data_IF_995664315595
#
_entry.id   IF_995664315595
#
_cell.length_a   1.000
_cell.length_b   1.000
_cell.length_c   1.000
_cell.angle_alpha   90.00
_cell.angle_beta   90.00
_cell.angle_gamma   90.00
#
_symmetry.space_group_name_H-M   'P 1'
#
loop_
_entity.id
_entity.type
_entity.pdbx_description
1 polymer ?
#
# COMPACT_ATOMS: atom_id res chain seq x y z
N UNK A 1 -7.67 -6.79 -4.54
CA UNK A 1 -8.22 -6.89 -3.28
C UNK A 1 -8.15 -8.40 -2.82
N UNK A 2 -7.76 -8.48 -1.89
CA UNK A 2 -7.89 -9.74 -1.34
C UNK A 2 -8.92 -10.21 -0.60
N UNK A 3 -9.38 -11.01 -0.61
CA UNK A 3 -10.78 -11.93 0.23
C UNK A 3 -9.97 -13.44 1.07
N UNK A 4 -10.71 -13.58 2.10
CA UNK A 4 -10.52 -14.35 3.14
C UNK A 4 -11.86 -15.02 3.27
N UNK A 5 -12.01 -16.57 3.25
CA UNK A 5 -12.82 -17.26 4.09
C UNK A 5 -12.74 -16.68 5.59
N UNK A 6 -13.83 -16.83 6.54
CA UNK A 6 -13.97 -16.53 7.65
C UNK A 6 -15.33 -17.65 8.11
N UNK A 7 -15.06 -18.46 8.91
CA UNK A 7 -15.73 -19.43 9.57
C UNK A 7 -15.84 -18.90 10.95
N UNK A 8 -17.26 -18.33 11.39
CA UNK A 8 -17.83 -17.93 12.80
C UNK A 8 -18.00 -19.43 13.31
N UNK A 9 -17.96 -19.06 15.22
CA UNK A 9 -18.56 -20.36 15.37
C UNK A 9 -19.68 -21.46 15.39
N UNK A 10 -20.58 -20.36 14.77
CA UNK A 10 -22.22 -21.06 14.38
C UNK A 10 -21.53 -21.78 12.79
N UNK A 11 -20.49 -21.85 12.53
CA UNK A 11 -20.78 -22.49 11.73
C UNK A 11 -20.61 -21.89 10.17
N UNK A 12 -21.30 -20.75 10.22
CA UNK A 12 -21.46 -20.05 8.86
C UNK A 12 -20.05 -19.27 8.86
N UNK A 13 -20.09 -19.46 7.34
CA UNK A 13 -19.05 -18.87 6.35
C UNK A 13 -19.18 -17.71 5.71
N UNK A 14 -18.16 -16.73 5.78
CA UNK A 14 -18.25 -15.23 4.97
C UNK A 14 -17.14 -15.15 4.42
N UNK A 15 -17.29 -14.25 3.11
CA UNK A 15 -16.55 -14.23 2.56
C UNK A 15 -15.83 -12.78 2.50
N UNK A 16 -14.80 -12.27 3.61
CA UNK A 16 -14.80 -11.28 3.93
C UNK A 16 -13.03 -10.68 3.38
N UNK A 17 -13.05 -8.93 3.00
CA UNK A 17 -12.27 -8.01 2.45
C UNK A 17 -10.72 -8.33 3.17
N UNK A 18 -9.91 -8.47 3.14
CA UNK A 18 -8.67 -8.24 4.10
C UNK A 18 -8.65 -7.48 4.96
N UNK A 19 -9.26 -6.16 4.65
CA UNK A 19 -9.72 -4.90 5.51
C UNK A 19 -10.49 -4.70 6.85
N UNK A 20 -11.38 -6.49 6.72
CA UNK A 20 -12.41 -6.36 7.46
C UNK A 20 -11.86 -7.64 8.34
N UNK A 21 -11.87 -7.37 9.52
CA UNK A 21 -11.70 -8.49 10.59
C UNK A 21 -12.54 -8.68 11.88
N UNK A 22 -12.91 -9.86 11.70
CA UNK A 22 -13.73 -10.46 12.76
C UNK A 22 -13.19 -9.92 14.45
N UNK A 23 -14.06 -9.79 15.19
CA UNK A 23 -13.80 -9.61 16.38
C UNK A 23 -15.02 -10.87 17.37
N UNK A 24 -14.04 -12.09 17.43
CA UNK A 24 -15.15 -12.47 18.71
C UNK A 24 -14.25 -12.82 20.14
N UNK A 25 -14.75 -12.58 21.17
CA UNK A 25 -14.15 -11.83 22.49
C UNK A 25 -15.37 -12.67 23.17
N UNK A 26 -14.74 -13.92 24.04
CA UNK A 26 -16.31 -13.98 24.58
C UNK A 26 -16.07 -13.85 26.40
N UNK A 27 -14.45 -13.31 26.93
CA UNK A 27 -14.24 -12.68 28.46
C UNK A 27 -13.46 -11.46 28.02
N UNK A 28 -13.42 -10.45 28.90
CA UNK A 28 -14.11 -10.43 30.38
C UNK A 28 -15.79 -9.94 29.85
N UNK A 29 -16.00 -9.41 28.67
CA UNK A 29 -17.41 -9.12 28.07
C UNK A 29 -17.21 -9.41 26.65
N UNK A 30 -18.51 -10.41 26.36
CA UNK A 30 -18.62 -10.42 24.82
C UNK A 30 -19.28 -9.48 24.06
N UNK A 31 -18.07 -9.84 23.26
CA UNK A 31 -17.26 -8.80 21.89
C UNK A 31 -17.70 -8.97 20.75
N UNK A 32 -19.06 -8.96 19.70
CA UNK A 32 -19.32 -9.81 18.69
C UNK A 32 -19.25 -8.73 17.30
N UNK A 33 -18.76 -8.92 16.30
CA UNK A 33 -18.61 -7.74 15.56
C UNK A 33 -17.31 -7.70 14.64
N UNK A 34 -18.15 -6.79 13.49
CA UNK A 34 -16.85 -7.05 12.22
C UNK A 34 -16.04 -5.36 12.64
N UNK A 35 -14.72 -5.62 12.49
CA UNK A 35 -13.81 -4.11 12.57
C UNK A 35 -13.38 -3.86 10.70
N UNK A 36 -13.67 -2.93 10.57
CA UNK A 36 -13.37 -2.25 9.73
C UNK A 36 -11.77 -1.60 9.93
N UNK A 37 -10.39 -1.57 9.13
CA UNK A 37 -9.46 -0.98 9.17
C UNK A 37 -8.79 -0.61 7.65
N UNK A 38 -8.64 0.46 8.20
CA UNK A 38 -8.58 1.24 6.61
C UNK A 38 -7.41 2.68 6.75
N UNK A 39 -6.21 3.02 5.96
CA UNK A 39 -5.33 3.88 6.11
C UNK A 39 -5.21 4.50 7.54
N UNK A 40 -4.98 3.63 8.36
CA UNK A 40 -4.68 3.56 9.85
C UNK A 40 -5.58 4.27 10.90
N UNK A 41 -7.28 4.03 10.17
CA UNK A 41 -8.64 4.33 11.10
C UNK A 41 -9.27 3.06 11.31
N UNK A 42 -10.14 2.72 12.47
CA UNK A 42 -10.63 1.96 13.02
C UNK A 42 -11.92 2.18 12.73
N UNK A 43 -12.84 1.52 12.85
CA UNK A 43 -14.19 1.71 13.32
C UNK A 43 -15.02 -0.09 13.60
N UNK A 44 -15.34 -0.14 14.17
CA UNK A 44 -16.33 -1.71 14.85
C UNK A 44 -18.03 -1.18 14.39
N UNK A 45 -18.23 -2.89 14.09
CA UNK A 45 -19.74 -2.74 13.72
C UNK A 45 -19.79 -4.36 14.48
N UNK A 46 -21.40 -3.95 15.49
CA UNK A 46 -21.70 -4.99 16.35
C UNK A 46 -22.40 -5.79 15.91
N UNK A 47 -22.39 -7.35 15.73
CA UNK A 47 -23.81 -8.05 15.78
C UNK A 47 -25.02 -7.59 16.50
N UNK A 48 -24.99 -7.09 17.56
CA UNK A 48 -26.09 -6.17 18.20
C UNK A 48 -27.03 -7.84 18.85
N UNK A 49 -26.75 -8.58 18.76
CA UNK A 49 -27.58 -9.83 19.66
C UNK A 49 -26.51 -11.04 20.55
N UNK A 50 -26.31 -11.49 21.46
CA UNK A 50 -25.91 -12.32 22.27
C UNK A 50 -25.74 -14.01 21.54
N UNK A 51 -27.09 -14.22 20.70
CA UNK A 51 -27.35 -15.32 19.77
C UNK A 51 -26.43 -14.83 18.28
N UNK A 52 -25.60 -13.53 17.90
CA UNK A 52 -24.75 -13.28 17.28
C UNK A 52 -25.66 -13.50 15.48
N UNK A 53 -26.72 -13.39 15.55
CA UNK A 53 -27.80 -13.66 14.27
C UNK A 53 -27.55 -12.32 13.45
N UNK A 54 -26.19 -10.97 13.94
CA UNK A 54 -26.62 -9.88 13.30
C UNK A 54 -25.53 -10.23 12.68
N UNK A 55 -24.33 -11.09 12.68
CA UNK A 55 -22.95 -11.01 11.82
C UNK A 55 -23.11 -10.50 10.34
N UNK A 56 -24.31 -11.12 9.56
CA UNK A 56 -24.19 -11.11 8.44
C UNK A 56 -24.53 -9.19 7.86
N UNK A 57 -25.59 -8.95 8.67
CA UNK A 57 -26.02 -7.45 8.58
C UNK A 57 -24.59 -6.48 9.52
N UNK A 58 -23.80 -6.90 10.11
CA UNK A 58 -23.19 -5.89 10.71
C UNK A 58 -21.79 -5.96 9.57
N UNK A 59 -21.29 -7.22 8.65
CA UNK A 59 -20.62 -7.34 7.49
C UNK A 59 -21.28 -6.50 6.64
N UNK A 60 -22.35 -6.27 6.07
CA UNK A 60 -22.87 -5.60 5.20
C UNK A 60 -22.49 -4.20 5.81
N UNK A 61 -22.88 -3.58 6.61
CA UNK A 61 -22.69 -2.15 7.39
C UNK A 61 -20.80 -1.61 7.45
N UNK A 62 -20.12 -2.74 7.77
CA UNK A 62 -18.84 -2.86 7.84
C UNK A 62 -18.59 -2.17 5.80
N UNK A 63 -18.34 -3.21 5.15
CA UNK A 63 -18.33 -3.56 3.82
C UNK A 63 -18.89 -1.69 3.20
N UNK A 64 -20.29 -1.07 3.47
CA UNK A 64 -20.37 0.23 3.01
C UNK A 64 -19.47 1.21 3.49
N UNK A 65 -19.46 0.90 4.93
CA UNK A 65 -18.08 1.67 5.56
C UNK A 65 -17.02 1.62 5.21
N UNK A 66 -16.47 0.79 4.57
CA UNK A 66 -15.21 0.40 3.81
C UNK A 66 -15.24 1.12 2.43
N UNK A 67 -15.99 1.12 1.51
CA UNK A 67 -16.20 1.50 0.45
C UNK A 67 -16.28 2.83 0.60
N UNK A 68 -16.60 3.52 1.42
CA UNK A 68 -16.60 5.24 1.58
C UNK A 68 -15.29 5.41 2.43
N UNK A 69 -14.60 4.56 2.87
CA UNK A 69 -13.65 4.93 3.38
C UNK A 69 -12.40 4.61 2.28
N UNK A 70 -12.37 3.78 1.39
CA UNK A 70 -11.95 3.38 0.36
C UNK A 70 -11.67 5.07 -0.45
N UNK A 71 -13.14 5.58 -1.05
CA UNK A 71 -13.19 6.54 -1.59
C UNK A 71 -12.62 7.99 -1.21
N UNK A 72 -12.47 8.30 0.34
CA UNK A 72 -12.27 9.34 0.72
C UNK A 72 -10.60 9.56 1.16
N UNK A 73 -9.96 8.23 1.32
CA UNK A 73 -8.72 8.41 1.74
C UNK A 73 -7.67 7.55 0.90
N UNK A 74 -6.99 8.04 0.65
CA UNK A 74 -5.35 7.37 -0.34
C UNK A 74 -5.31 5.61 0.49
N UNK A 75 -4.63 5.29 -0.80
CA UNK A 75 -4.27 3.86 -0.52
C UNK A 75 -3.62 3.54 0.61
N UNK A 76 -3.40 2.89 1.46
CA UNK A 76 -2.11 2.50 1.84
C UNK A 76 -1.13 1.79 1.76
N UNK A 77 0.37 2.76 1.05
CA UNK A 77 1.26 2.16 0.71
C UNK A 77 2.13 1.66 1.55
N UNK A 78 3.08 0.14 1.37
CA UNK A 78 4.15 -0.24 1.96
C UNK A 78 5.65 0.89 2.09
N UNK A 79 5.70 2.18 0.81
CA UNK A 79 6.41 3.04 0.84
C UNK A 79 7.39 3.11 2.33
N UNK A 80 8.31 2.81 2.43
CA UNK A 80 9.67 3.28 3.30
C UNK A 80 8.96 4.59 3.93
N UNK A 81 9.29 5.51 5.14
CA UNK A 81 8.95 6.25 5.32
C UNK A 81 10.12 7.28 6.07
N UNK A 82 10.86 6.57 6.87
CA UNK A 82 12.19 6.76 7.25
C UNK A 82 13.61 5.89 6.63
N UNK A 83 14.70 6.92 6.95
CA UNK A 83 15.69 5.82 6.34
C UNK A 83 15.97 5.12 7.40
N UNK A 84 16.86 4.29 7.20
CA UNK A 84 17.06 3.04 7.87
C UNK A 84 18.48 3.83 8.84
N UNK A 85 18.19 3.26 10.08
CA UNK A 85 19.08 3.66 11.04
C UNK A 85 20.68 3.35 10.98
N UNK A 86 21.01 2.63 10.00
CA UNK A 86 22.22 1.94 9.60
C UNK A 86 22.71 2.97 8.12
N UNK A 87 21.67 3.69 8.24
CA UNK A 87 22.34 3.91 6.58
C UNK A 87 23.46 5.63 7.43
N UNK A 88 24.34 5.05 6.92
CA UNK A 88 25.94 5.84 7.39
C UNK A 88 25.90 7.17 6.36
N UNK A 89 25.11 8.06 5.61
CA UNK A 89 24.81 8.41 4.86
C UNK A 89 23.82 9.93 4.76
N UNK A 90 23.45 10.98 4.98
CA UNK A 90 22.54 11.96 5.35
C UNK A 90 21.90 12.34 3.89
N UNK A 91 22.04 11.03 3.14
CA UNK A 91 20.59 10.98 2.12
C UNK A 91 19.52 10.56 1.84
N UNK A 92 18.97 11.23 1.04
CA UNK A 92 17.17 10.98 1.58
C UNK A 92 16.90 9.78 1.24
N UNK A 93 15.98 9.12 1.61
CA UNK A 93 15.61 7.83 1.13
C UNK A 93 15.58 7.50 -0.31
N UNK A 94 15.78 6.11 -0.69
CA UNK A 94 15.80 6.19 -2.27
C UNK A 94 16.61 5.88 -2.43
N UNK A 95 17.46 7.28 -2.10
CA UNK A 95 18.87 7.89 -2.88
C UNK A 95 19.95 7.54 -2.16
N UNK A 96 20.93 7.44 -3.04
CA UNK A 96 22.07 6.63 -2.94
C UNK A 96 23.59 7.53 -4.00
N UNK A 97 24.85 8.02 -3.04
CA UNK A 97 26.07 8.45 -3.67
C UNK A 97 26.46 9.38 -3.10
N UNK A 98 27.29 10.19 -3.56
CA UNK A 98 27.92 10.72 -5.16
C UNK A 98 28.57 8.69 -5.42
N UNK A 99 27.95 8.02 -6.48
CA UNK A 99 28.79 6.63 -7.04
C UNK A 99 29.52 7.29 -7.71
N UNK A 100 30.93 6.54 -7.59
CA UNK A 100 32.02 6.53 -9.02
C UNK A 100 31.77 5.02 -9.69
N UNK A 101 31.98 5.37 -11.34
CA UNK A 101 31.78 4.77 -12.04
C UNK A 101 32.64 4.86 -13.16
N UNK A 102 33.20 3.92 -13.78
CA UNK A 102 33.78 3.88 -14.80
C UNK A 102 33.06 2.76 -16.37
N UNK A 103 32.57 3.95 -16.81
CA UNK A 103 31.61 3.31 -18.08
C UNK A 103 33.02 2.37 -18.59
N UNK A 104 32.26 1.05 -19.47
CA UNK A 104 33.16 0.41 -20.32
C UNK A 104 33.76 0.65 -21.51
N UNK A 105 34.81 0.72 -21.98
CA UNK A 105 35.29 1.88 -22.92
C UNK A 105 35.89 2.76 -22.95
N UNK A 106 35.35 3.77 -21.68
CA UNK A 106 35.77 4.90 -21.55
C UNK A 106 36.90 5.33 -20.36
N UNK A 107 37.88 5.94 -20.24
CA UNK A 107 39.42 6.11 -19.40
C UNK A 107 38.89 7.03 -18.32
N UNK A 108 36.97 7.53 -18.39
CA UNK A 108 36.97 8.84 -18.07
C UNK A 108 35.68 8.18 -16.37
N UNK A 109 36.13 8.66 -15.51
CA UNK A 109 35.56 8.56 -14.28
C UNK A 109 34.13 9.33 -14.05
N UNK A 110 33.05 9.19 -13.64
CA UNK A 110 32.27 9.45 -13.80
C UNK A 110 31.37 9.34 -12.10
N UNK A 111 30.64 10.62 -11.77
CA UNK A 111 29.91 10.15 -10.42
C UNK A 111 28.50 10.69 -10.51
N UNK A 112 28.08 9.65 -10.36
CA UNK A 112 26.34 9.90 -10.27
C UNK A 112 25.66 9.57 -8.71
N UNK A 113 24.54 10.78 -8.54
CA UNK A 113 23.40 9.87 -7.45
C UNK A 113 22.36 8.51 -8.24
N UNK A 114 22.42 7.69 -7.41
CA UNK A 114 21.18 6.82 -7.83
C UNK A 114 19.85 6.85 -7.16
N UNK A 115 18.73 6.50 -7.91
CA UNK A 115 17.75 7.17 -6.91
C UNK A 115 16.85 5.83 -7.74
N UNK A 116 16.54 5.01 -6.80
CA UNK A 116 15.32 4.07 -6.35
C UNK A 116 13.89 4.67 -7.10
N UNK A 117 13.35 4.57 -8.05
CA UNK A 117 12.27 4.45 -8.34
C UNK A 117 10.85 3.63 -8.11
N UNK A 118 10.06 3.52 -7.01
CA UNK A 118 9.15 2.57 -7.06
C UNK A 118 8.01 2.86 -7.63
N UNK A 119 7.66 1.51 -7.96
CA UNK A 119 6.11 1.16 -9.29
C UNK A 119 5.65 0.58 -8.59
N UNK A 120 4.29 0.63 -8.82
CA UNK A 120 2.77 0.29 -8.11
C UNK A 120 2.65 -1.62 -9.04
N UNK A 121 2.70 -2.31 -8.42
CA UNK A 121 2.37 -3.87 -8.62
C UNK A 121 3.94 -4.08 -9.73
N UNK A 122 4.58 -3.57 -9.16
CA UNK A 122 6.36 -3.57 -10.21
C UNK A 122 7.53 -3.61 -9.47
N UNK A 123 8.56 -4.59 -10.01
CA UNK A 123 9.78 -4.25 -8.95
C UNK A 123 10.06 -3.02 -9.26
N UNK A 124 10.86 -2.18 -8.43
CA UNK A 124 11.70 -1.07 -8.46
C UNK A 124 12.59 -0.78 -9.34
N UNK A 125 12.98 0.38 -9.89
CA UNK A 125 13.75 0.61 -10.93
C UNK A 125 14.75 1.61 -10.42
N UNK A 126 15.94 1.74 -10.80
CA UNK A 126 17.19 2.77 -10.76
C UNK A 126 17.27 3.57 -11.79
N UNK A 127 17.07 4.83 -11.21
CA UNK A 127 17.31 6.38 -12.35
C UNK A 127 18.98 6.77 -11.80
N UNK A 128 19.68 6.98 -12.75
CA UNK A 128 20.70 8.14 -12.35
C UNK A 128 20.71 9.24 -12.51
N UNK A 129 21.15 10.23 -12.18
CA UNK A 129 21.47 11.54 -12.11
C UNK A 129 22.61 11.68 -12.26
N UNK A 130 23.33 11.91 -13.16
CA UNK A 130 25.04 12.93 -13.30
C UNK A 130 24.82 13.86 -12.84
N UNK A 131 26.43 14.30 -11.84
CA UNK A 131 27.05 15.21 -11.56
C UNK A 131 27.77 15.68 -12.08
N UNK A 132 29.24 14.65 -12.56
CA UNK A 132 30.28 15.47 -13.25
C UNK A 132 31.25 14.21 -13.49
N UNK A 133 32.39 14.31 -14.00
CA UNK A 133 33.57 13.69 -14.07
C UNK A 133 34.72 14.41 -12.82
N UNK A 134 35.80 13.29 -12.96
CA UNK A 134 36.69 13.39 -12.03
C UNK A 134 36.96 15.24 -12.15
N UNK A 135 37.31 15.86 -12.97
CA UNK A 135 37.80 16.70 -13.50
C UNK A 135 36.86 18.25 -13.14
N UNK A 136 35.37 17.79 -13.23
CA UNK A 136 34.08 18.48 -13.23
C UNK A 136 33.01 18.75 -11.94
N UNK A 137 34.04 17.76 -11.27
CA UNK A 137 33.03 17.24 -10.03
C UNK A 137 33.16 18.45 -9.24
N UNK A 138 31.99 19.20 -8.59
CA UNK A 138 32.07 20.46 -7.95
C UNK A 138 31.12 20.37 -6.41
N UNK A 139 31.07 20.78 -5.72
CA UNK A 139 30.06 20.81 -4.75
C UNK A 139 28.96 21.11 -4.89
N UNK A 140 28.68 22.37 -5.86
CA UNK A 140 27.62 22.98 -6.66
C UNK A 140 26.71 22.23 -7.54
N UNK A 141 27.61 21.11 -8.07
CA UNK A 141 26.88 19.96 -9.24
C UNK A 141 26.22 18.96 -7.98
N UNK A 142 26.96 18.73 -7.36
CA UNK A 142 26.66 17.82 -6.10
C UNK A 142 24.92 18.33 -5.65
N UNK A 143 25.13 19.52 -5.28
CA UNK A 143 23.79 20.42 -4.58
C UNK A 143 22.58 20.49 -6.12
N UNK A 144 23.05 20.91 -6.84
CA UNK A 144 22.38 20.84 -7.78
C UNK A 144 21.29 19.59 -8.44
N UNK A 145 22.58 18.29 -8.53
CA UNK A 145 22.34 16.83 -8.88
C UNK A 145 21.39 16.39 -7.70
N UNK A 146 21.30 16.46 -7.08
CA UNK A 146 20.82 15.87 -4.99
C UNK A 146 19.51 16.62 -5.74
N UNK A 147 19.05 18.31 -5.64
CA UNK A 147 17.84 18.63 -6.12
C UNK A 147 16.99 17.76 -6.71
N UNK A 148 17.72 17.71 -8.33
CA UNK A 148 16.91 17.13 -9.24
C UNK A 148 16.45 15.53 -8.86
N UNK A 149 17.69 14.51 -8.00
CA UNK A 149 17.67 13.71 -7.41
C UNK A 149 15.82 13.47 -6.67
N UNK A 150 15.89 14.64 -5.64
CA UNK A 150 14.98 14.68 -4.49
C UNK A 150 13.52 14.31 -5.50
N UNK A 151 13.78 15.61 -6.60
CA UNK A 151 12.62 15.99 -6.98
C UNK A 151 11.95 14.50 -7.97
N UNK A 152 13.18 13.79 -8.48
CA UNK A 152 12.64 12.68 -9.57
C UNK A 152 11.86 11.85 -8.35
N UNK A 153 12.34 11.57 -7.49
CA UNK A 153 11.90 10.55 -6.06
C UNK A 153 10.72 10.80 -5.63
N UNK A 154 10.32 12.40 -5.92
CA UNK A 154 9.30 12.66 -4.96
C UNK A 154 8.08 12.50 -5.71
N UNK A 155 8.39 12.83 -7.36
CA UNK A 155 7.44 12.82 -8.47
C UNK A 155 6.86 10.94 -8.89
N UNK A 156 7.69 10.29 -8.77
CA UNK A 156 7.65 8.62 -8.48
C UNK A 156 6.88 8.16 -7.18
N UNK A 157 7.22 8.78 -6.26
CA UNK A 157 6.60 8.68 -5.45
C UNK A 157 5.15 8.77 -5.42
N UNK A 158 4.60 9.96 -5.69
CA UNK A 158 3.74 10.47 -5.77
C UNK A 158 2.81 9.65 -6.82
N UNK A 159 3.24 9.07 -8.17
CA UNK A 159 2.61 8.29 -9.00
C UNK A 159 2.58 7.40 -8.65
N UNK A 160 3.35 6.49 -7.75
CA UNK A 160 3.09 5.54 -7.02
C UNK A 160 1.77 5.45 -6.03
N UNK A 161 1.57 6.39 -5.52
CA UNK A 161 0.41 6.45 -4.74
C UNK A 161 -0.73 6.65 -5.00
N UNK A 162 -0.78 7.58 -6.28
CA UNK A 162 -1.81 7.58 -7.19
C UNK A 162 -2.42 6.57 -8.04
N UNK A 163 -1.42 5.50 -8.47
CA UNK A 163 -1.36 3.99 -9.12
C UNK A 163 -2.39 3.30 -8.22
N UNK A 164 -1.41 3.18 -7.13
CA UNK A 164 -2.20 2.16 -5.76
C UNK A 164 -3.74 2.99 -5.42
N UNK A 165 -4.19 4.46 -4.90
CA UNK A 165 -5.11 4.31 -4.60
C UNK A 165 -6.15 4.09 -6.07
N UNK A 166 -5.95 4.37 -7.17
CA UNK A 166 -6.90 4.26 -8.60
C UNK A 166 -6.71 2.51 -8.46
N UNK A 167 -5.77 1.56 -8.65
CA UNK A 167 -5.95 0.22 -8.22
C UNK A 167 -7.40 0.02 -6.83
N UNK A 168 -6.88 0.84 -5.77
CA UNK A 168 -8.16 0.25 -4.91
C UNK A 168 -9.16 0.84 -5.07
N UNK A 169 -9.54 1.94 -5.63
CA UNK A 169 -10.45 2.30 -5.94
C UNK A 169 -11.51 1.10 -7.11
N UNK A 170 -11.09 0.67 -8.08
CA UNK A 170 -11.43 -0.17 -9.30
C UNK A 170 -11.43 -1.42 -8.35
N UNK A 171 -10.60 -1.92 -7.30
CA UNK A 171 -11.20 -3.06 -6.30
C UNK A 171 -12.67 -2.37 -5.43
N UNK A 172 -12.89 -1.55 -5.03
CA UNK A 172 -13.68 -0.84 -4.59
C UNK A 172 -15.50 -1.03 -5.54
N UNK A 173 -15.30 -1.02 -6.25
CA UNK A 173 -16.56 -0.96 -7.58
C UNK A 173 -16.78 -2.19 -7.69
N UNK A 174 -15.55 -3.31 -7.71
CA UNK A 174 -16.44 -4.64 -7.46
C UNK A 174 -16.67 -5.12 -5.87
N UNK A 175 -16.10 -4.84 -5.20
CA UNK A 175 -16.68 -4.80 -3.75
C UNK A 175 -18.45 -4.37 -3.59
N UNK A 176 -18.48 -3.30 -4.65
CA UNK A 176 -19.73 -2.75 -4.36
C UNK A 176 -20.89 -3.58 -5.47
N UNK A 177 -20.52 -4.28 -6.50
CA UNK A 177 -20.78 -5.38 -7.24
C UNK A 177 -21.56 -6.77 -6.28
N UNK A 178 -20.17 -7.13 -5.95
CA UNK A 178 -20.57 -7.99 -5.36
C UNK A 178 -21.48 -8.09 -3.67
N UNK A 179 -21.41 -7.01 -3.37
CA UNK A 179 -22.44 -6.85 -1.88
C UNK A 179 -23.88 -7.07 -2.60
N UNK A 180 -24.13 -7.04 -3.69
CA UNK A 180 -24.99 -7.78 -4.23
C UNK A 180 -25.54 -9.03 -5.00
N UNK A 181 -24.49 -9.63 -4.99
CA UNK A 181 -24.66 -11.15 -5.58
C UNK A 181 -24.85 -12.09 -4.33
N UNK A 182 -26.13 -12.87 -4.80
CA UNK A 182 -26.75 -14.04 -4.68
C UNK A 182 -25.46 -14.85 -4.35
N UNK A 183 -25.64 -16.10 -3.14
CA UNK A 183 -24.93 -17.29 -3.24
C UNK A 183 -24.15 -18.24 -3.75
N UNK A 184 -25.48 -17.91 -4.98
CA UNK A 184 -25.28 -18.58 -6.54
C UNK A 184 -24.09 -17.81 -7.14
N UNK A 185 -24.10 -16.51 -6.83
CA UNK A 185 -23.11 -15.90 -8.05
C UNK A 185 -21.97 -15.87 -7.25
N UNK A 186 -21.39 -15.97 -5.78
CA UNK A 186 -20.13 -16.31 -5.46
C UNK A 186 -19.63 -17.91 -5.63
N UNK A 187 -20.65 -18.54 -5.51
CA UNK A 187 -20.40 -20.22 -6.24
C UNK A 187 -19.22 -20.15 -8.10
N UNK A 188 -20.55 -19.90 -8.45
CA UNK A 188 -19.87 -19.04 -9.72
C UNK A 188 -17.96 -18.74 -10.18
N UNK A 189 -18.06 -17.92 -9.34
CA UNK A 189 -16.63 -16.94 -9.51
C UNK A 189 -15.57 -17.76 -8.94
N UNK A 190 -15.44 -18.50 -7.65
CA UNK A 190 -14.57 -19.57 -7.25
C UNK A 190 -14.15 -20.53 -8.59
N UNK A 191 -14.75 -20.61 -9.74
CA UNK A 191 -13.90 -21.74 -10.65
C UNK A 191 -13.48 -21.27 -11.53
N UNK A 192 -12.34 -20.73 -11.00
CA UNK A 192 -11.70 -19.92 -12.44
C UNK A 192 -10.44 -19.45 -11.74
#
# INVERSE_FOLDING_TARGET
MQYREHIIYTGEKFYVPENIQRIDIDYPKSTHGWQVRYAGKTKFFSDHNSERIGAEQALQQAIVHLTKMIDKYRAPTSLRRQTSPRKKTDLPLGISGPLMRVNKGRNTVEYNYSISIPRFGLKPTTKRVYIGTDKTFSPAKCRAALKRAKEIRKEAEKAYILAATEARRADNELLLEMSHWTEADIASHQSH
#
